data_IF_320986044919
#
_entry.id   IF_320986044919
#
_cell.length_a   1.000
_cell.length_b   1.000
_cell.length_c   1.000
_cell.angle_alpha   90.00
_cell.angle_beta   90.00
_cell.angle_gamma   90.00
#
_symmetry.space_group_name_H-M   'P 1'
#
loop_
_entity.id
_entity.type
_entity.pdbx_description
1 polymer ?
#
# COMPACT_ATOMS: atom_id res chain seq x y z
N UNK A 1 38.21 19.85 -17.79
CA UNK A 1 36.27 19.68 -17.36
C UNK A 1 36.08 18.69 -17.38
N UNK A 2 36.20 17.33 -16.76
CA UNK A 2 35.72 16.28 -17.00
C UNK A 2 35.05 15.56 -16.09
N UNK A 3 36.03 15.80 -15.19
CA UNK A 3 35.79 14.70 -14.27
C UNK A 3 34.79 15.05 -13.00
N UNK A 4 33.66 15.76 -12.92
CA UNK A 4 32.58 16.23 -11.91
C UNK A 4 31.21 15.60 -12.19
N UNK A 5 30.93 14.98 -13.47
CA UNK A 5 29.91 14.26 -13.96
C UNK A 5 29.77 13.06 -13.82
N UNK A 6 30.51 12.38 -13.02
CA UNK A 6 30.34 10.59 -12.61
C UNK A 6 30.04 11.07 -11.35
N UNK A 7 29.72 11.58 -10.40
CA UNK A 7 29.71 11.51 -9.22
C UNK A 7 27.84 11.39 -9.31
N UNK A 8 27.12 12.39 -9.77
CA UNK A 8 26.24 12.93 -9.81
C UNK A 8 25.13 11.68 -10.58
N UNK A 9 25.63 11.02 -11.26
CA UNK A 9 24.55 9.97 -11.69
C UNK A 9 24.76 8.77 -11.09
N UNK A 10 25.66 8.61 -10.38
CA UNK A 10 25.91 7.09 -9.37
C UNK A 10 24.88 7.32 -8.03
N UNK A 11 24.50 8.30 -7.27
CA UNK A 11 23.52 9.17 -6.59
C UNK A 11 22.04 8.76 -6.59
N UNK A 12 21.51 8.75 -8.17
CA UNK A 12 20.59 8.71 -8.70
C UNK A 12 19.52 7.22 -8.62
N UNK A 13 21.16 6.51 -8.83
CA UNK A 13 20.81 4.71 -8.59
C UNK A 13 20.31 4.05 -7.42
N UNK A 14 20.47 5.01 -6.33
CA UNK A 14 19.91 4.66 -5.15
C UNK A 14 18.96 5.29 -4.42
N UNK A 15 18.44 5.59 -5.17
CA UNK A 15 16.69 6.27 -4.42
C UNK A 15 16.52 5.07 -3.91
N UNK A 16 15.86 4.69 -2.75
CA UNK A 16 15.75 3.40 -2.06
C UNK A 16 14.57 2.96 -2.33
N UNK A 17 14.34 2.08 -3.61
CA UNK A 17 12.79 1.83 -4.02
C UNK A 17 12.35 1.30 -2.76
N UNK A 18 12.20 1.69 -1.44
CA UNK A 18 11.65 0.89 -0.34
C UNK A 18 10.24 1.63 -0.55
N UNK A 19 9.24 0.94 -1.46
CA UNK A 19 8.02 0.89 -1.47
C UNK A 19 7.79 0.20 -0.05
N UNK A 20 7.52 1.78 1.00
CA UNK A 20 7.46 1.20 2.48
C UNK A 20 6.18 0.35 2.47
N UNK A 21 6.20 -0.71 3.27
CA UNK A 21 5.10 -1.66 3.54
C UNK A 21 3.80 -0.26 4.08
N UNK A 22 4.18 1.07 3.98
CA UNK A 22 3.25 1.97 4.75
C UNK A 22 2.58 1.96 3.48
N UNK A 23 3.60 2.63 2.37
CA UNK A 23 2.45 2.88 0.93
C UNK A 23 2.06 1.74 0.31
N UNK A 24 2.37 0.37 0.43
CA UNK A 24 1.62 -0.64 0.27
C UNK A 24 0.36 -1.12 0.46
N UNK A 25 0.02 -0.60 1.66
CA UNK A 25 -1.32 -0.08 2.73
C UNK A 25 -1.97 0.56 2.78
N UNK A 26 -1.53 1.96 1.86
CA UNK A 26 -1.92 3.36 1.90
C UNK A 26 -2.72 2.87 0.00
N UNK A 27 -1.94 2.15 -0.77
CA UNK A 27 -2.62 2.00 -1.75
C UNK A 27 -3.58 1.26 -1.63
N UNK A 28 -3.40 -0.12 -0.96
CA UNK A 28 -4.66 -1.00 -0.79
C UNK A 28 -6.09 -0.21 0.36
N UNK A 29 -5.50 0.48 0.90
CA UNK A 29 -6.39 1.39 1.82
C UNK A 29 -7.70 2.05 0.86
N UNK A 30 -6.84 2.80 -0.47
CA UNK A 30 -7.51 3.59 -1.44
C UNK A 30 -8.07 2.96 -2.34
N UNK A 31 -8.57 1.55 -2.20
CA UNK A 31 -9.18 0.87 -2.99
C UNK A 31 -10.61 0.45 -2.40
N UNK A 32 -11.26 0.12 -3.28
CA UNK A 32 -12.53 -0.50 -3.15
C UNK A 32 -12.86 -1.87 -2.47
N UNK A 33 -13.58 -2.54 -1.30
CA UNK A 33 -13.47 -3.62 -0.99
C UNK A 33 -13.44 -4.74 -1.85
N UNK A 34 -14.63 -4.25 -2.76
CA UNK A 34 -14.92 -5.32 -3.80
C UNK A 34 -13.44 -5.73 -4.60
N UNK A 35 -13.02 -4.46 -4.65
CA UNK A 35 -11.52 -4.95 -5.61
C UNK A 35 -10.15 -5.28 -4.70
N UNK A 36 -10.06 -5.12 -3.40
CA UNK A 36 -9.67 -5.63 -2.45
C UNK A 36 -9.92 -7.12 -2.50
N UNK A 37 -10.77 -7.95 -2.26
CA UNK A 37 -11.56 -9.13 -2.32
C UNK A 37 -11.20 -9.74 -3.57
N UNK A 38 -10.91 -9.16 -4.74
CA UNK A 38 -10.38 -9.83 -6.06
C UNK A 38 -8.62 -10.14 -6.01
N UNK A 39 -8.45 -8.81 -5.45
CA UNK A 39 -6.95 -9.17 -5.61
C UNK A 39 -6.22 -10.08 -4.37
N UNK A 40 -7.14 -10.08 -3.10
CA UNK A 40 -6.93 -11.25 -2.13
C UNK A 40 -7.01 -12.49 -2.78
N UNK A 41 -7.53 -12.90 -3.64
CA UNK A 41 -7.80 -14.37 -4.62
C UNK A 41 -6.76 -14.93 -5.37
N UNK A 42 -5.85 -13.61 -6.02
CA UNK A 42 -4.68 -13.61 -6.57
C UNK A 42 -3.31 -13.96 -6.06
N UNK A 43 -3.22 -12.82 -4.93
CA UNK A 43 -2.09 -12.67 -4.38
C UNK A 43 -1.57 -13.69 -3.25
N UNK A 44 -0.09 -14.02 -2.80
CA UNK A 44 -0.06 -14.51 -1.96
C UNK A 44 -0.58 -14.88 -0.73
N UNK A 45 -0.85 -15.55 0.39
CA UNK A 45 -1.14 -15.74 1.81
C UNK A 45 -0.80 -14.38 2.87
N UNK A 46 0.91 -14.02 1.92
CA UNK A 46 1.16 -13.06 3.18
C UNK A 46 0.25 -11.53 2.89
N UNK A 47 0.19 -11.14 1.91
CA UNK A 47 -0.43 -10.35 1.00
C UNK A 47 -2.00 -10.49 1.62
N UNK A 48 -2.42 -11.29 1.24
CA UNK A 48 -3.54 -11.99 1.16
C UNK A 48 -4.48 -11.24 3.15
N UNK A 49 -3.15 -11.92 3.90
CA UNK A 49 -3.44 -11.50 5.39
C UNK A 49 -3.19 -9.64 5.47
N UNK A 50 -2.68 -9.30 4.96
CA UNK A 50 -2.62 -7.44 4.63
C UNK A 50 -4.01 -7.28 4.46
N UNK A 51 -4.37 -7.69 3.30
CA UNK A 51 -5.40 -7.24 2.54
C UNK A 51 -6.77 -7.27 3.81
N UNK A 52 -6.96 -8.71 4.04
CA UNK A 52 -8.07 -9.34 4.81
C UNK A 52 -8.23 -8.44 6.38
N UNK A 53 -7.11 -7.87 6.74
CA UNK A 53 -6.97 -6.79 7.38
C UNK A 53 -7.69 -5.17 7.22
N UNK A 54 -6.70 -4.59 6.30
CA UNK A 54 -7.54 -3.31 5.58
C UNK A 54 -9.29 -3.38 4.93
N UNK A 55 -9.59 -4.86 4.94
CA UNK A 55 -11.34 -5.04 4.65
C UNK A 55 -11.44 -4.65 5.77
N UNK A 56 -11.06 -5.60 6.81
CA UNK A 56 -12.07 -5.82 8.54
C UNK A 56 -11.71 -4.23 8.75
N UNK A 57 -10.73 -3.76 8.55
CA UNK A 57 -11.03 -2.15 8.89
C UNK A 57 -12.13 -1.11 8.48
N UNK A 58 -12.11 -1.17 6.98
CA UNK A 58 -12.63 -0.30 6.33
C UNK A 58 -14.20 -1.09 7.01
N UNK A 59 -14.91 -2.42 7.17
CA UNK A 59 -15.88 -2.90 7.67
C UNK A 59 -16.12 -1.84 9.06
N UNK A 60 -15.07 -2.31 9.91
CA UNK A 60 -15.52 -1.85 11.20
C UNK A 60 -15.38 -0.52 11.28
N UNK A 61 -14.87 0.24 10.30
CA UNK A 61 -15.25 2.36 10.15
C UNK A 61 -16.65 2.54 9.35
N UNK A 62 -17.15 1.80 8.80
CA UNK A 62 -18.25 2.11 8.43
C UNK A 62 -18.86 1.74 8.99
N UNK A 63 -19.08 0.55 9.90
CA UNK A 63 -20.24 0.11 10.92
C UNK A 63 -20.24 1.05 12.11
N UNK A 64 -19.28 1.72 12.25
CA UNK A 64 -19.07 2.83 13.46
C UNK A 64 -19.60 3.81 12.88
N UNK A 65 -19.33 4.34 12.02
CA UNK A 65 -20.00 5.99 10.78
C UNK A 65 -21.61 5.68 11.03
N UNK A 66 -22.16 4.45 10.88
CA UNK A 66 -23.37 3.58 10.74
C UNK A 66 -23.83 3.99 12.09
N UNK A 67 -23.31 3.68 12.81
CA UNK A 67 -23.68 3.56 14.51
C UNK A 67 -23.62 4.74 15.23
N UNK A 68 -22.74 5.61 14.58
CA UNK A 68 -22.99 7.08 15.54
C UNK A 68 -23.51 8.35 14.82
N UNK A 69 -24.02 7.45 13.81
CA UNK A 69 -25.19 8.17 13.09
C UNK A 69 -26.72 8.02 13.53
N UNK A 70 -27.02 6.80 14.10
CA UNK A 70 -28.34 6.39 14.84
C UNK A 70 -28.79 7.17 15.78
#
# INVERSE_FOLDING_TARGET
MRTGIIIFVGMLLFAPTTITAKELTAKYEAMDIETLIEISKTVSDNEKNKIDKVIKRKIAKAQRDKIAKG
#
